data_IF_031683064004
#
_entry.id   IF_031683064004
#
_cell.length_a   1.000
_cell.length_b   1.000
_cell.length_c   1.000
_cell.angle_alpha   90.00
_cell.angle_beta   90.00
_cell.angle_gamma   90.00
#
_symmetry.space_group_name_H-M   'P 1'
#
loop_
_entity.id
_entity.type
_entity.pdbx_description
1 polymer ?
#
# COMPACT_ATOMS: atom_id res chain seq x y z
N UNK A 1 62.86 -12.19 -36.66
CA UNK A 1 62.99 -12.96 -35.35
C UNK A 1 62.63 -12.17 -34.15
N UNK A 2 61.41 -11.81 -34.19
CA UNK A 2 59.76 -12.26 -33.52
C UNK A 2 60.23 -11.46 -31.67
N UNK A 3 59.65 -11.02 -31.31
CA UNK A 3 57.78 -10.99 -30.76
C UNK A 3 58.14 -10.60 -29.51
N UNK A 4 57.51 -10.17 -28.59
CA UNK A 4 56.05 -10.05 -28.35
C UNK A 4 56.15 -9.06 -27.60
N UNK A 5 54.90 -7.77 -28.50
CA UNK A 5 54.45 -6.86 -27.60
C UNK A 5 53.18 -7.41 -27.14
N UNK A 6 52.91 -7.77 -25.84
CA UNK A 6 52.26 -8.36 -24.84
C UNK A 6 51.00 -6.72 -24.42
N UNK A 7 49.92 -6.90 -25.12
CA UNK A 7 48.57 -5.82 -25.22
C UNK A 7 48.14 -6.51 -24.05
N UNK A 8 48.28 -6.02 -22.84
CA UNK A 8 47.04 -6.25 -21.76
C UNK A 8 45.53 -6.00 -22.17
N UNK A 9 44.67 -6.88 -22.60
CA UNK A 9 43.53 -6.02 -23.00
C UNK A 9 42.68 -6.11 -21.46
N UNK A 10 42.35 -4.96 -20.66
CA UNK A 10 41.96 -4.85 -19.32
C UNK A 10 40.27 -5.12 -20.03
N UNK A 11 39.61 -6.26 -20.27
CA UNK A 11 37.89 -6.37 -20.13
C UNK A 11 37.52 -5.57 -18.90
N UNK A 12 36.92 -4.39 -18.72
CA UNK A 12 36.12 -4.00 -17.90
C UNK A 12 34.36 -4.59 -18.32
N UNK A 13 34.26 -6.02 -17.74
CA UNK A 13 33.18 -6.33 -17.53
C UNK A 13 32.48 -4.48 -16.22
N UNK A 14 31.73 -4.26 -17.27
CA UNK A 14 30.65 -3.08 -16.73
C UNK A 14 29.37 -3.98 -16.28
N UNK A 15 29.47 -4.18 -14.54
CA UNK A 15 28.28 -5.05 -14.23
C UNK A 15 27.34 -4.05 -13.95
N UNK A 16 26.55 -4.22 -15.08
CA UNK A 16 25.14 -3.25 -14.58
C UNK A 16 24.56 -3.92 -13.51
N UNK A 17 24.71 -3.15 -12.06
CA UNK A 17 24.01 -3.36 -11.44
C UNK A 17 22.56 -2.68 -11.67
N UNK A 18 21.59 -4.23 -11.33
CA UNK A 18 19.97 -3.43 -11.93
C UNK A 18 19.88 -2.51 -10.86
N UNK A 19 19.77 -1.43 -10.64
CA UNK A 19 19.25 -0.35 -9.95
C UNK A 19 18.05 -0.67 -9.21
N UNK A 20 17.88 -1.24 -8.51
CA UNK A 20 16.89 -1.46 -6.89
C UNK A 20 15.88 -0.19 -7.41
N UNK A 21 15.16 0.08 -7.98
CA UNK A 21 14.22 1.23 -8.50
C UNK A 21 13.92 1.91 -6.49
N UNK A 22 14.65 3.61 -6.44
CA UNK A 22 15.01 3.55 -5.38
C UNK A 22 13.33 3.85 -4.41
N UNK A 23 13.32 2.76 -3.58
CA UNK A 23 12.13 2.62 -2.35
C UNK A 23 12.77 4.09 -1.19
N UNK A 24 12.87 5.05 -1.77
CA UNK A 24 13.43 5.63 -0.71
C UNK A 24 12.05 6.32 -0.13
N UNK A 25 11.74 6.52 1.06
CA UNK A 25 10.67 7.43 1.46
C UNK A 25 9.24 6.31 1.56
N UNK A 26 9.04 5.40 0.88
CA UNK A 26 8.06 4.42 1.01
C UNK A 26 7.76 3.78 1.92
N UNK A 27 6.65 3.44 2.10
CA UNK A 27 6.00 2.91 3.36
C UNK A 27 4.44 1.78 2.52
N UNK A 28 5.66 0.77 3.09
CA UNK A 28 4.77 -0.34 3.05
C UNK A 28 4.07 -1.13 3.80
N UNK A 29 3.55 -1.21 4.74
CA UNK A 29 2.56 -2.16 5.58
C UNK A 29 1.28 -3.03 5.44
N UNK A 30 1.75 -4.44 5.99
CA UNK A 30 1.28 -5.73 5.68
C UNK A 30 0.50 -5.54 7.37
N UNK A 31 -0.71 -4.88 7.72
CA UNK A 31 -1.34 -4.70 8.45
C UNK A 31 -1.71 -5.85 8.94
N UNK A 32 -1.40 -5.73 10.73
CA UNK A 32 -1.79 -6.93 11.49
C UNK A 32 -0.74 -7.81 11.62
N UNK A 33 0.50 -7.65 10.80
CA UNK A 33 1.30 -8.02 10.97
C UNK A 33 2.27 -8.48 12.14
N UNK A 34 2.32 -9.53 12.88
CA UNK A 34 3.02 -9.32 14.19
C UNK A 34 4.36 -8.22 13.76
N UNK A 35 4.29 -7.65 15.74
CA UNK A 35 5.86 -7.14 15.43
C UNK A 35 7.38 -7.96 15.21
N UNK A 36 6.99 -9.40 15.98
CA UNK A 36 8.06 -10.33 15.87
C UNK A 36 8.75 -11.13 14.36
N UNK A 37 7.49 -9.99 13.78
CA UNK A 37 7.81 -10.92 12.36
C UNK A 37 8.61 -9.56 11.54
N UNK A 38 10.17 -10.07 11.06
CA UNK A 38 11.13 -9.22 10.30
C UNK A 38 10.43 -8.45 8.89
N UNK A 39 10.55 -6.93 8.68
CA UNK A 39 10.10 -6.80 7.49
C UNK A 39 10.78 -7.70 6.21
N UNK A 40 9.89 -7.96 5.18
CA UNK A 40 10.00 -8.91 4.06
C UNK A 40 9.81 -8.20 2.58
N UNK A 41 10.90 -8.55 2.13
CA UNK A 41 10.24 -8.36 -0.13
C UNK A 41 9.08 -9.31 -0.33
N UNK A 42 8.21 -8.71 -0.93
CA UNK A 42 6.97 -9.30 -1.57
C UNK A 42 7.80 -9.39 -2.44
N UNK A 43 7.48 -10.42 -3.46
CA UNK A 43 8.16 -11.54 -4.17
C UNK A 43 7.54 -11.17 -5.74
N UNK A 44 6.15 -10.52 -5.81
CA UNK A 44 5.63 -9.94 -6.86
C UNK A 44 6.51 -9.03 -7.51
N UNK A 45 5.86 -7.61 -6.43
CA UNK A 45 6.11 -6.50 -6.32
C UNK A 45 7.37 -5.69 -6.22
N UNK A 46 8.52 -6.36 -5.47
CA UNK A 46 9.86 -6.32 -5.16
C UNK A 46 9.58 -5.64 -4.16
N UNK A 47 8.01 -4.73 -3.33
CA UNK A 47 8.32 -3.82 -2.24
C UNK A 47 8.65 -4.61 -1.05
N UNK A 48 9.20 -3.96 -0.43
CA UNK A 48 9.71 -3.82 0.96
C UNK A 48 8.20 -3.59 2.10
N UNK A 49 7.68 -4.93 2.78
CA UNK A 49 6.49 -4.69 3.23
C UNK A 49 6.55 -4.99 5.20
N UNK A 50 6.67 -4.37 6.08
CA UNK A 50 6.60 -4.07 7.61
C UNK A 50 5.46 -4.32 8.00
N UNK A 51 5.56 -4.53 9.64
CA UNK A 51 4.49 -4.43 10.48
C UNK A 51 3.99 -3.21 10.65
N UNK A 52 2.36 -3.00 10.43
CA UNK A 52 1.97 -1.65 11.01
C UNK A 52 1.74 -1.32 12.21
N UNK A 53 2.23 -2.00 13.43
CA UNK A 53 2.14 -1.40 14.57
C UNK A 53 2.71 -0.30 15.55
N UNK A 54 3.38 0.24 14.60
CA UNK A 54 4.44 1.56 14.73
C UNK A 54 3.38 2.80 14.44
N UNK A 55 2.53 2.58 13.50
CA UNK A 55 1.72 3.56 13.03
C UNK A 55 0.66 3.52 13.50
N UNK A 56 -0.67 2.47 14.51
CA UNK A 56 -1.80 2.56 14.87
C UNK A 56 -1.34 2.18 16.15
N UNK A 57 -2.74 2.45 17.15
CA UNK A 57 -1.99 1.97 18.70
C UNK A 57 -3.59 1.01 19.15
N UNK A 58 -4.43 0.84 18.18
CA UNK A 58 -5.65 -0.03 18.38
C UNK A 58 -5.94 -1.08 17.60
N UNK A 59 -7.05 -1.61 17.57
CA UNK A 59 -6.97 -2.99 16.52
C UNK A 59 -6.14 -4.26 16.59
N UNK A 60 -6.79 -5.13 16.27
CA UNK A 60 -6.16 -6.59 16.37
C UNK A 60 -5.89 -7.39 15.07
N UNK A 61 -5.03 -8.26 15.22
CA UNK A 61 -4.40 -9.22 13.57
C UNK A 61 -5.84 -10.22 13.62
N UNK A 62 -5.67 -10.15 12.62
CA UNK A 62 -6.84 -11.15 12.11
C UNK A 62 -6.20 -12.11 10.65
N UNK A 63 -5.85 -13.24 10.60
CA UNK A 63 -5.49 -14.13 9.27
C UNK A 63 -6.74 -14.64 8.62
N UNK A 64 -6.70 -14.44 7.27
CA UNK A 64 -7.53 -14.98 5.97
C UNK A 64 -7.81 -16.53 6.68
N UNK A 65 -8.64 -16.60 6.37
CA UNK A 65 -9.24 -18.61 6.65
C UNK A 65 -8.07 -19.39 5.51
N UNK A 66 -8.17 -20.92 5.87
CA UNK A 66 -6.61 -21.46 4.94
C UNK A 66 -7.45 -21.21 3.71
N UNK A 67 -8.55 -21.46 3.32
CA UNK A 67 -9.19 -21.48 1.33
C UNK A 67 -9.28 -20.26 0.97
N UNK A 68 -8.70 -19.34 1.76
CA UNK A 68 -9.16 -18.10 1.55
C UNK A 68 -7.32 -16.89 0.83
N UNK A 69 -6.29 -18.05 1.39
CA UNK A 69 -4.76 -17.64 1.35
C UNK A 69 -4.78 -17.04 -0.30
N UNK A 70 -3.61 -16.14 -0.24
CA UNK A 70 -3.12 -15.70 -1.21
C UNK A 70 -1.67 -16.28 -1.70
N UNK A 71 -1.26 -15.86 -3.12
CA UNK A 71 0.16 -16.09 -3.02
C UNK A 71 0.64 -14.55 -2.94
N UNK A 72 -0.26 -13.55 -2.68
CA UNK A 72 0.42 -12.50 -1.83
C UNK A 72 0.19 -12.04 -0.24
N UNK A 73 1.23 -12.28 -0.16
CA UNK A 73 1.57 -12.05 1.42
C UNK A 73 0.77 -11.51 2.09
N UNK A 74 0.58 -9.95 2.07
CA UNK A 74 -0.48 -9.02 2.62
C UNK A 74 -1.38 -8.99 2.67
N UNK A 75 -1.89 -10.22 1.64
CA UNK A 75 -3.36 -10.22 1.55
C UNK A 75 -3.79 -11.37 2.96
N UNK A 76 -2.65 -11.86 3.19
CA UNK A 76 -3.13 -13.16 3.76
C UNK A 76 -3.37 -12.93 5.77
N UNK A 77 -3.07 -11.47 6.06
CA UNK A 77 -2.91 -10.73 7.09
C UNK A 77 -3.54 -9.48 7.13
N UNK A 78 -4.53 -9.30 7.92
CA UNK A 78 -5.32 -7.75 8.24
C UNK A 78 -5.56 -7.48 9.61
N UNK A 79 -4.99 -5.63 10.00
CA UNK A 79 -6.00 -5.63 10.88
C UNK A 79 -7.30 -4.82 10.81
N UNK A 80 -7.93 -5.32 12.32
CA UNK A 80 -9.40 -5.10 12.15
C UNK A 80 -9.65 -4.11 13.70
N UNK A 81 -11.21 -3.58 13.32
CA UNK A 81 -11.52 -2.62 14.79
C UNK A 81 -12.66 -3.22 14.95
N UNK A 82 -12.64 -3.97 16.50
CA UNK A 82 -13.68 -4.05 16.91
C UNK A 82 -14.57 -3.15 17.61
N UNK A 83 -15.61 -3.33 17.81
CA UNK A 83 -16.41 -1.76 18.47
C UNK A 83 -16.08 -1.21 19.64
N UNK A 84 -15.40 -2.20 20.54
CA UNK A 84 -14.66 -2.17 21.92
C UNK A 84 -13.63 -0.78 21.49
N UNK A 85 -13.06 -0.47 20.37
CA UNK A 85 -12.18 0.33 20.03
C UNK A 85 -12.42 1.71 19.59
N UNK A 86 -13.18 1.58 19.82
CA UNK A 86 -14.13 2.88 19.78
C UNK A 86 -14.70 2.93 17.85
N UNK A 87 -15.55 4.05 17.65
CA UNK A 87 -15.80 4.03 16.27
C UNK A 87 -14.73 4.63 14.92
N UNK A 88 -13.65 5.11 15.57
CA UNK A 88 -12.78 5.86 14.57
C UNK A 88 -11.13 5.43 14.68
N UNK A 89 -10.86 4.68 14.15
CA UNK A 89 -9.11 4.06 14.24
C UNK A 89 -8.18 4.99 13.41
N UNK A 90 -7.00 5.15 13.69
CA UNK A 90 -6.24 6.07 12.73
C UNK A 90 -4.61 5.61 13.19
N UNK A 91 -4.25 5.44 11.76
CA UNK A 91 -2.84 5.57 11.48
C UNK A 91 -2.05 6.37 11.45
N UNK A 92 -0.79 6.73 11.97
CA UNK A 92 -0.40 8.00 12.21
C UNK A 92 1.04 7.92 11.10
N UNK A 93 0.90 8.29 10.24
CA UNK A 93 2.33 8.50 9.09
C UNK A 93 2.91 9.43 9.06
N UNK A 94 4.21 9.85 9.62
CA UNK A 94 5.23 10.80 9.05
C UNK A 94 5.61 11.07 7.51
N UNK A 95 5.13 12.15 7.37
CA UNK A 95 5.44 12.93 6.10
C UNK A 95 6.49 13.80 6.02
N UNK A 96 6.41 14.48 4.62
CA UNK A 96 6.78 15.50 4.37
C UNK A 96 5.77 16.38 4.06
N UNK A 97 5.69 17.81 4.73
CA UNK A 97 4.89 18.72 4.57
C UNK A 97 4.55 19.48 2.78
N UNK A 98 3.70 19.51 1.99
CA UNK A 98 3.59 20.07 0.71
C UNK A 98 3.73 19.16 -0.66
N UNK A 99 4.76 17.92 0.31
CA UNK A 99 4.54 16.68 -1.08
C UNK A 99 3.72 16.18 -1.04
N UNK A 100 3.45 16.06 -2.91
CA UNK A 100 2.90 14.76 -3.20
C UNK A 100 2.52 13.36 -2.75
N UNK A 101 1.76 12.77 -2.10
CA UNK A 101 1.86 11.03 -1.76
C UNK A 101 0.64 10.50 -2.83
N UNK A 102 0.91 9.48 -3.16
CA UNK A 102 -0.02 8.21 -3.71
C UNK A 102 -0.34 7.60 -2.80
N UNK A 103 -1.31 7.44 -1.96
CA UNK A 103 -1.85 6.83 -1.15
C UNK A 103 -2.67 5.52 -1.22
N UNK A 104 -2.93 4.24 -0.91
CA UNK A 104 -3.25 3.13 -1.15
C UNK A 104 -3.86 2.29 -0.12
N UNK A 105 -4.79 2.06 0.09
CA UNK A 105 -5.60 1.37 1.51
C UNK A 105 -5.82 -0.07 0.73
N UNK A 106 -5.59 -0.99 1.15
CA UNK A 106 -5.82 -2.43 0.47
C UNK A 106 -7.01 -3.33 1.52
N UNK A 107 -7.69 -3.97 0.89
CA UNK A 107 -8.74 -4.31 2.08
C UNK A 107 -8.86 -6.24 1.26
N UNK A 108 -8.04 -6.92 1.67
CA UNK A 108 -8.68 -8.82 2.08
C UNK A 108 -9.02 -9.01 2.75
N UNK A 109 -10.35 -9.21 2.52
CA UNK A 109 -11.27 -9.53 4.26
C UNK A 109 -10.82 -11.22 4.18
N UNK A 110 -11.03 -12.35 2.93
CA UNK A 110 -10.17 -13.69 3.88
C UNK A 110 -11.38 -14.31 4.57
N UNK A 111 -12.21 -13.75 4.77
CA UNK A 111 -13.36 -14.44 5.87
C UNK A 111 -12.38 -14.78 7.07
N UNK A 112 -12.01 -13.79 7.63
CA UNK A 112 -10.68 -14.02 8.92
C UNK A 112 -11.65 -14.20 10.08
N UNK A 113 -13.07 -13.37 10.17
CA UNK A 113 -14.08 -14.12 11.07
C UNK A 113 -14.80 -14.92 10.81
N UNK A 114 -14.92 -15.24 9.81
CA UNK A 114 -16.06 -16.70 9.58
C UNK A 114 -17.31 -16.43 9.13
N UNK A 115 -17.81 -15.10 8.88
CA UNK A 115 -19.08 -14.72 9.79
C UNK A 115 -19.25 -14.54 7.53
N UNK A 116 -18.47 -14.67 6.27
CA UNK A 116 -18.64 -14.52 5.03
C UNK A 116 -19.36 -13.16 4.61
N UNK A 117 -19.37 -11.99 5.97
CA UNK A 117 -19.84 -10.67 5.33
C UNK A 117 -18.97 -9.94 5.35
N UNK A 118 -19.09 -9.19 3.75
CA UNK A 118 -18.05 -8.33 3.52
C UNK A 118 -18.11 -6.95 4.69
N UNK A 119 -17.23 -6.14 5.11
CA UNK A 119 -17.09 -4.69 6.16
C UNK A 119 -18.18 -3.55 4.98
N UNK A 120 -18.60 -2.94 5.49
CA UNK A 120 -18.67 -1.41 4.84
C UNK A 120 -18.49 -0.70 5.87
N UNK A 121 -17.68 0.19 6.02
CA UNK A 121 -17.19 1.51 6.79
C UNK A 121 -16.92 2.90 5.87
N UNK A 122 -15.93 3.94 6.47
CA UNK A 122 -15.39 5.13 5.90
C UNK A 122 -14.05 5.22 6.36
N UNK A 123 -13.51 5.56 5.21
CA UNK A 123 -11.57 6.09 5.12
C UNK A 123 -12.21 7.26 5.28
N UNK A 124 -11.26 8.03 6.08
CA UNK A 124 -10.78 9.47 6.28
C UNK A 124 -9.66 9.87 6.20
N UNK A 125 -8.99 10.88 5.64
CA UNK A 125 -7.36 11.51 5.70
C UNK A 125 -7.51 12.74 6.25
N UNK A 126 -7.17 12.95 7.49
CA UNK A 126 -7.21 13.68 8.30
C UNK A 126 -9.25 13.86 9.28
N UNK A 127 -9.43 14.94 9.26
CA UNK A 127 -10.69 15.45 9.60
C UNK A 127 -11.81 14.96 8.02
N UNK A 128 -11.36 14.59 6.99
CA UNK A 128 -11.62 15.20 5.78
C UNK A 128 -12.28 13.76 5.17
N UNK A 129 -13.72 13.45 4.47
CA UNK A 129 -13.63 11.63 4.66
C UNK A 129 -13.15 11.96 3.11
N UNK A 130 -12.59 10.57 2.83
CA UNK A 130 -12.00 10.30 1.78
C UNK A 130 -12.67 9.40 0.56
N UNK A 131 -13.29 8.02 1.25
CA UNK A 131 -14.41 7.34 0.63
C UNK A 131 -15.18 6.72 1.49
N UNK A 132 -16.47 6.32 1.53
CA UNK A 132 -16.90 5.07 1.51
C UNK A 132 -16.08 3.88 0.89
N UNK A 133 -15.82 2.85 1.78
CA UNK A 133 -15.67 1.57 1.59
C UNK A 133 -16.85 0.35 1.43
N UNK A 134 -16.79 -0.10 0.33
CA UNK A 134 -17.17 -1.49 0.06
C UNK A 134 -16.41 -2.30 -0.07
N UNK A 135 -15.58 -3.53 0.80
CA UNK A 135 -15.02 -4.74 0.40
C UNK A 135 -15.57 -5.54 -0.64
N UNK A 136 -16.37 -5.35 -0.50
CA UNK A 136 -17.27 -6.53 -1.66
C UNK A 136 -17.11 -5.89 -3.06
N UNK A 137 -16.94 -4.83 -3.36
CA UNK A 137 -17.13 -3.87 -4.33
C UNK A 137 -15.41 -3.81 -5.11
N UNK A 138 -14.81 -3.53 -4.20
CA UNK A 138 -13.50 -3.06 -4.43
C UNK A 138 -12.26 -3.52 -3.32
N UNK A 139 -11.21 -3.68 -3.48
CA UNK A 139 -10.49 -4.42 -2.93
C UNK A 139 -9.14 -2.65 -2.54
N UNK A 140 -9.24 -2.51 -3.19
CA UNK A 140 -8.12 -1.23 -2.98
C UNK A 140 -8.76 0.38 -3.45
N UNK A 141 -8.55 1.20 -2.24
CA UNK A 141 -8.96 2.46 -2.68
C UNK A 141 -7.66 3.71 -2.73
N UNK A 142 -7.47 4.75 -3.85
CA UNK A 142 -6.39 5.24 -4.30
C UNK A 142 -6.94 7.14 -3.93
N UNK A 143 -5.53 7.81 -3.45
CA UNK A 143 -5.79 8.65 -3.14
C UNK A 143 -4.02 9.33 -3.52
N UNK A 144 -4.40 10.73 -4.18
CA UNK A 144 -2.98 11.69 -4.40
C UNK A 144 -3.31 13.14 -3.47
N UNK A 145 -2.83 12.68 -2.74
CA UNK A 145 -2.78 13.94 -1.47
C UNK A 145 -1.77 14.68 -0.61
N UNK A 146 -1.51 16.19 -0.90
CA UNK A 146 -0.27 17.17 -0.41
C UNK A 146 -0.75 17.29 1.19
N UNK A 147 -0.05 16.93 2.21
CA UNK A 147 -0.11 17.02 3.47
C UNK A 147 0.12 18.51 3.58
N UNK A 148 -0.55 18.85 4.76
CA UNK A 148 -0.84 20.26 5.81
C UNK A 148 0.42 20.19 6.56
N UNK A 149 0.62 19.38 6.88
CA UNK A 149 1.68 19.20 8.08
C UNK A 149 2.54 18.37 7.86
N UNK A 150 3.83 17.98 8.55
CA UNK A 150 4.97 16.76 8.38
C UNK A 150 3.75 15.18 8.96
N UNK A 151 2.76 15.26 9.27
CA UNK A 151 2.05 14.13 10.01
C UNK A 151 0.68 13.96 9.13
N UNK A 152 0.34 12.73 8.69
CA UNK A 152 -0.92 12.19 7.80
C UNK A 152 -1.27 11.24 8.66
N UNK A 153 -2.59 11.33 8.60
CA UNK A 153 -3.91 10.53 9.75
C UNK A 153 -4.66 9.71 8.53
N UNK A 154 -4.53 8.42 8.01
CA UNK A 154 -5.60 7.82 7.55
C UNK A 154 -6.59 7.01 8.44
N UNK A 155 -7.67 7.40 8.43
CA UNK A 155 -8.81 6.38 9.66
C UNK A 155 -9.65 5.96 8.81
N UNK A 156 -9.86 4.68 9.69
CA UNK A 156 -11.21 3.53 9.43
C UNK A 156 -12.23 4.02 10.66
N UNK A 157 -13.75 4.48 9.88
CA UNK A 157 -14.43 5.04 10.55
C UNK A 157 -15.70 4.44 10.66
N UNK A 158 -16.27 3.40 11.47
CA UNK A 158 -17.16 3.06 11.52
C UNK A 158 -18.44 3.63 11.32
N UNK A 159 -19.67 3.13 10.58
CA UNK A 159 -20.48 3.85 9.67
C UNK A 159 -22.28 3.15 10.28
N UNK A 160 -21.39 1.89 10.48
CA UNK A 160 -22.63 0.81 10.55
C UNK A 160 -22.60 -0.61 11.81
N UNK A 161 -22.90 -1.75 11.41
CA UNK A 161 -22.50 -2.70 12.39
C UNK A 161 -21.28 -3.58 12.12
N UNK A 162 -21.01 -3.50 10.54
CA UNK A 162 -19.32 -4.28 9.97
C UNK A 162 -18.32 -3.14 10.93
N UNK A 163 -17.25 -4.42 10.86
CA UNK A 163 -16.33 -4.40 11.03
C UNK A 163 -15.08 -3.65 10.74
N UNK A 164 -14.51 -2.38 10.46
CA UNK A 164 -13.91 -2.01 9.68
C UNK A 164 -12.49 -2.58 9.68
N UNK A 165 -11.91 -3.02 8.69
CA UNK A 165 -10.75 -3.68 8.32
C UNK A 165 -9.44 -3.31 7.54
N UNK A 166 -8.07 -3.72 7.45
CA UNK A 166 -7.20 -3.12 6.51
C UNK A 166 -6.47 -4.32 6.53
N UNK A 167 -6.08 -4.61 5.23
CA UNK A 167 -4.78 -5.82 4.88
C UNK A 167 -3.36 -4.34 4.58
N UNK A 168 -3.59 -3.96 3.68
CA UNK A 168 -2.53 -3.16 3.09
C UNK A 168 -3.21 -1.50 3.36
N UNK A 169 -1.37 -0.62 4.33
CA UNK A 169 -1.65 0.70 3.25
C UNK A 169 -0.08 0.92 2.86
N UNK A 170 -0.28 1.43 1.96
CA UNK A 170 1.14 2.39 0.79
C UNK A 170 1.02 3.70 0.24
N UNK A 171 2.11 3.62 1.27
CA UNK A 171 2.05 5.40 0.93
C UNK A 171 3.47 5.80 0.09
N UNK A 172 3.48 6.69 -1.35
CA UNK A 172 4.51 6.30 -2.31
C UNK A 172 4.71 8.04 -2.22
N UNK A 173 6.02 8.45 -1.83
CA UNK A 173 6.01 9.86 -2.43
C UNK A 173 5.94 10.33 -3.54
N UNK A 174 5.54 11.18 -4.75
CA UNK A 174 5.68 11.65 -5.98
C UNK A 174 6.24 13.29 -6.28
N UNK A 175 6.89 12.91 -7.45
CA UNK A 175 7.76 14.09 -7.66
C UNK A 175 6.80 15.59 -7.92
N UNK A 176 7.13 16.35 -7.54
CA UNK A 176 6.32 17.90 -7.35
C UNK A 176 5.26 18.01 -8.71
N UNK A 177 5.72 17.71 -9.88
CA UNK A 177 5.47 18.01 -11.50
C UNK A 177 4.68 16.88 -11.62
N UNK A 178 4.62 15.58 -10.96
CA UNK A 178 3.61 14.17 -11.33
C UNK A 178 2.10 14.88 -11.87
N UNK A 179 1.95 15.26 -10.83
CA UNK A 179 0.41 15.41 -10.57
C UNK A 179 -0.33 17.16 -10.06
N UNK A 180 -0.33 17.70 -11.67
CA UNK A 180 -0.16 19.80 -10.52
C UNK A 180 -1.97 19.46 -10.88
N UNK A 181 -2.26 19.95 -9.50
CA UNK A 181 -3.75 19.92 -9.12
C UNK A 181 -3.71 21.43 -8.50
N UNK A 182 -5.25 21.90 -8.37
CA UNK A 182 -5.58 23.07 -7.45
C UNK A 182 -5.73 22.77 -6.20
N UNK A 183 -6.58 21.38 -6.00
CA UNK A 183 -7.15 20.81 -4.73
C UNK A 183 -5.81 20.14 -4.07
N UNK A 184 -6.00 20.07 -3.67
CA UNK A 184 -4.96 19.64 -1.89
C UNK A 184 -4.72 17.53 -2.57
N UNK A 185 -6.01 17.31 -2.66
CA UNK A 185 -6.35 15.92 -3.28
C UNK A 185 -6.93 15.82 -4.68
N UNK A 186 -6.55 14.21 -4.74
CA UNK A 186 -7.38 13.64 -6.10
C UNK A 186 -7.94 12.59 -5.98
N UNK A 187 -8.66 11.78 -5.68
CA UNK A 187 -9.53 10.29 -5.97
C UNK A 187 -9.29 9.66 -7.21
N UNK A 188 -8.53 8.59 -6.92
CA UNK A 188 -8.99 7.44 -7.63
C UNK A 188 -10.27 7.61 -8.56
N UNK A 189 -10.25 7.98 -10.35
CA UNK A 189 -11.61 7.22 -10.45
C UNK A 189 -11.56 6.11 -11.31
N UNK A 190 -10.16 6.20 -12.25
CA UNK A 190 -10.24 4.85 -13.20
C UNK A 190 -8.58 4.96 -13.65
N UNK A 191 -8.10 3.69 -13.89
CA UNK A 191 -6.93 3.92 -14.30
C UNK A 191 -6.91 2.69 -15.57
N UNK A 192 -6.40 3.00 -16.45
CA UNK A 192 -6.73 2.30 -17.59
C UNK A 192 -4.98 2.01 -18.48
N UNK A 193 -4.49 0.85 -18.44
CA UNK A 193 -3.34 0.23 -18.87
C UNK A 193 -3.80 0.15 -20.55
N UNK A 194 -2.96 1.43 -21.61
CA UNK A 194 -3.64 0.43 -22.99
C UNK A 194 -2.35 -0.03 -23.40
N UNK A 195 -1.93 -1.01 -23.62
CA UNK A 195 -0.88 -1.87 -24.06
C UNK A 195 -0.86 -1.80 -25.27
N UNK A 196 0.44 -1.46 -25.84
CA UNK A 196 0.34 -0.77 -27.29
C UNK A 196 0.33 -2.45 -28.42
N UNK A 197 -0.47 -2.65 -28.78
CA UNK A 197 -0.88 -3.43 -30.03
C UNK A 197 -1.35 -4.50 -29.85
N UNK A 198 -2.48 -4.99 -29.12
CA UNK A 198 -3.27 -6.15 -29.83
C UNK A 198 -4.71 -6.06 -29.57
N UNK A 199 -5.98 -5.33 -30.20
CA UNK A 199 -7.12 -5.19 -30.17
C UNK A 199 -7.40 -6.22 -28.59
N UNK A 200 -7.62 -5.72 -27.36
CA UNK A 200 -8.58 -6.13 -26.66
C UNK A 200 -8.82 -5.49 -25.37
N UNK A 201 -9.36 -4.71 -24.90
CA UNK A 201 -8.85 -3.93 -23.33
C UNK A 201 -9.73 -4.91 -21.97
N UNK A 202 -8.48 -5.46 -21.35
CA UNK A 202 -8.97 -6.19 -20.44
C UNK A 202 -9.23 -5.39 -19.55
N UNK A 203 -10.50 -5.15 -18.95
CA UNK A 203 -10.97 -4.51 -18.17
C UNK A 203 -10.68 -5.68 -16.71
N UNK A 204 -9.78 -5.11 -15.79
CA UNK A 204 -10.11 -5.42 -14.29
C UNK A 204 -10.23 -4.97 -13.33
#
# INVERSE_FOLDING_TARGET
MEGHQGILLALILATFTITHQDQQGFISLDCGLPTKESPYFEPKTKLKFSSDAEFIKSGKSGKAADDWLSDHKPNNVLRYFPEGEGPRNCYNLIVNQGMGYLIRAGFSYGNYDGLHTYPKFDLYIGPNLWTAVDVQSEDHYEIIHKPKSNSLQICLVKTGQSTPMISTLEVRPLGNDVYTTQSDSLKLSDRFFYRGDSDTPAVR
#
